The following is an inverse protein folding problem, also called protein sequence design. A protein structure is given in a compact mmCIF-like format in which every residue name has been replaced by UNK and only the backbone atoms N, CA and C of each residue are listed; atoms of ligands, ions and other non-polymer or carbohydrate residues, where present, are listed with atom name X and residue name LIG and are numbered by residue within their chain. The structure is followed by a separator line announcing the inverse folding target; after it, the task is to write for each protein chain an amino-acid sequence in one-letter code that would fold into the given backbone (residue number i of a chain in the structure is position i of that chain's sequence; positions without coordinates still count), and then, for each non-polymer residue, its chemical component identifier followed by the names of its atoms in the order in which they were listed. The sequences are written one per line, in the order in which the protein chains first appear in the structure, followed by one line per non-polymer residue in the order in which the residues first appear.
data_IF_922069728799
#
_entry.id   IF_922069728799
#
_cell.length_a   1.000
_cell.length_b   1.000
_cell.length_c   1.000
_cell.angle_alpha   90.00
_cell.angle_beta   90.00
_cell.angle_gamma   90.00
#
_symmetry.space_group_name_H-M   'P 1'
#
loop_
_entity.id
_entity.type
_entity.pdbx_description
1 polymer ?
#
# COMPACT_ATOMS: atom_id res chain seq x y z
N UNK A 1 9.39 -24.51 -7.30
CA UNK A 1 9.24 -25.14 -5.96
C UNK A 1 7.84 -24.72 -5.10
N UNK A 2 7.20 -25.85 -4.52
CA UNK A 2 6.28 -25.54 -3.51
C UNK A 2 5.87 -26.62 -2.64
N UNK A 3 5.84 -25.58 -1.16
CA UNK A 3 6.14 -26.62 0.28
C UNK A 3 4.82 -26.33 0.55
N UNK A 4 3.68 -27.36 0.84
CA UNK A 4 3.38 -27.64 1.35
C UNK A 4 3.31 -28.24 3.42
N UNK A 5 2.52 -27.47 4.16
CA UNK A 5 2.51 -28.32 5.40
C UNK A 5 0.57 -28.51 5.58
N UNK A 6 0.60 -29.66 6.10
CA UNK A 6 -0.68 -30.29 6.70
C UNK A 6 -1.58 -30.62 5.02
N UNK A 7 -0.86 -30.57 3.88
CA UNK A 7 -1.77 -30.51 2.77
C UNK A 7 -2.08 -29.13 2.29
N UNK A 8 -1.90 -28.15 2.95
CA UNK A 8 -2.06 -26.73 2.42
C UNK A 8 -1.11 -25.97 1.89
N UNK A 9 -0.81 -25.33 0.69
CA UNK A 9 0.12 -25.02 -0.22
C UNK A 9 0.52 -23.55 0.65
N UNK A 10 1.50 -23.28 1.17
CA UNK A 10 2.38 -22.79 2.31
C UNK A 10 3.15 -21.56 1.48
N UNK A 11 3.60 -22.16 0.67
CA UNK A 11 4.85 -21.25 -0.18
C UNK A 11 4.79 -21.75 -1.62
N UNK A 12 5.39 -20.93 -2.84
CA UNK A 12 5.40 -21.22 -4.63
C UNK A 12 7.00 -20.29 -4.59
N UNK A 13 7.51 -21.01 -4.98
CA UNK A 13 8.51 -20.07 -5.90
C UNK A 13 8.88 -20.85 -6.91
N UNK A 14 9.51 -20.35 -8.71
CA UNK A 14 10.18 -20.55 -9.85
C UNK A 14 11.60 -20.45 -9.87
N UNK A 15 12.68 -21.21 -8.88
CA UNK A 15 13.62 -21.39 -8.37
C UNK A 15 14.33 -22.23 -8.71
N UNK A 16 15.66 -22.73 -8.94
CA UNK A 16 16.35 -23.85 -8.81
C UNK A 16 16.75 -24.65 -7.68
N UNK A 17 16.31 -23.62 -6.33
CA UNK A 17 16.85 -24.14 -4.86
C UNK A 17 15.84 -23.19 -4.17
N UNK A 18 15.91 -23.60 -2.90
CA UNK A 18 14.68 -22.97 -1.84
C UNK A 18 15.40 -22.83 -0.47
N UNK A 19 15.53 -21.53 -0.03
CA UNK A 19 15.82 -20.86 1.12
C UNK A 19 14.47 -20.43 1.82
N UNK A 20 13.86 -20.45 2.71
CA UNK A 20 12.96 -19.71 3.29
C UNK A 20 12.35 -20.64 4.46
N UNK A 21 11.64 -19.54 5.53
CA UNK A 21 11.20 -19.89 6.37
C UNK A 21 9.66 -19.99 6.57
N UNK A 22 8.79 -21.14 7.03
CA UNK A 22 7.35 -21.34 7.18
C UNK A 22 6.99 -21.03 8.84
N UNK A 23 5.86 -20.32 9.07
CA UNK A 23 5.52 -20.53 10.42
C UNK A 23 4.72 -21.55 10.43
N UNK A 24 4.91 -22.29 11.56
CA UNK A 24 4.14 -23.68 12.26
C UNK A 24 4.14 -23.31 13.28
N UNK A 25 2.37 -23.88 14.03
CA UNK A 25 1.70 -23.93 15.22
C UNK A 25 3.10 -24.97 16.31
N UNK A 26 2.65 -24.88 17.23
CA UNK A 26 3.17 -26.09 18.18
C UNK A 26 2.48 -27.45 17.49
N UNK A 27 3.35 -28.54 17.34
CA UNK A 27 2.47 -29.97 17.35
C UNK A 27 3.12 -30.92 15.91
N UNK A 28 3.20 -31.48 15.71
CA UNK A 28 3.29 -32.55 14.65
C UNK A 28 2.94 -32.33 12.93
N UNK A 29 3.60 -31.75 12.35
CA UNK A 29 3.14 -30.70 10.59
C UNK A 29 3.70 -32.46 9.81
N UNK A 30 3.25 -32.56 8.84
CA UNK A 30 3.04 -33.08 7.86
C UNK A 30 4.30 -32.17 6.87
N UNK A 31 4.83 -31.85 6.34
CA UNK A 31 5.90 -31.39 5.20
C UNK A 31 5.68 -32.42 4.12
N UNK A 32 5.17 -31.12 2.60
CA UNK A 32 5.83 -31.65 1.81
C UNK A 32 6.91 -30.90 1.01
N UNK A 33 8.21 -30.67 0.47
CA UNK A 33 8.45 -30.05 -0.41
C UNK A 33 8.29 -30.58 -2.07
N UNK A 34 7.81 -30.08 -2.80
CA UNK A 34 7.25 -30.05 -4.30
C UNK A 34 8.14 -29.62 -5.28
N UNK A 35 8.88 -30.28 -6.53
CA UNK A 35 9.56 -29.24 -7.38
C UNK A 35 8.95 -30.09 -8.83
N UNK A 36 9.04 -29.06 -10.06
CA UNK A 36 8.92 -29.42 -11.01
C UNK A 36 9.85 -29.28 -11.71
N UNK A 37 10.21 -30.08 -12.87
CA UNK A 37 11.57 -30.09 -13.83
C UNK A 37 10.86 -29.03 -14.94
N UNK A 38 11.45 -28.84 -16.33
CA UNK A 38 10.74 -27.93 -17.44
C UNK A 38 10.14 -29.04 -18.09
N UNK A 39 10.06 -30.26 -17.82
CA UNK A 39 9.25 -31.28 -18.21
C UNK A 39 8.69 -31.22 -17.96
N UNK A 40 8.05 -30.88 -16.62
CA UNK A 40 6.27 -31.11 -15.80
C UNK A 40 6.73 -32.27 -15.38
N UNK A 41 7.45 -33.11 -14.91
CA UNK A 41 7.79 -34.23 -13.74
C UNK A 41 7.84 -33.61 -12.88
N UNK A 42 7.06 -34.29 -11.64
CA UNK A 42 6.97 -33.96 -10.37
C UNK A 42 8.04 -34.34 -9.67
N UNK A 43 8.69 -34.37 -8.50
CA UNK A 43 9.49 -34.77 -7.56
C UNK A 43 8.47 -33.98 -6.05
N UNK A 44 8.60 -35.35 -5.23
CA UNK A 44 8.34 -34.70 -3.91
C UNK A 44 9.00 -35.38 -2.82
N UNK A 45 9.30 -34.63 -1.90
CA UNK A 45 9.83 -34.35 -0.47
C UNK A 45 9.19 -34.53 0.27
N UNK A 46 8.61 -35.82 1.29
CA UNK A 46 7.84 -35.89 2.31
C UNK A 46 9.12 -35.52 3.34
N UNK A 47 8.51 -34.89 4.39
CA UNK A 47 9.16 -34.96 5.97
C UNK A 47 8.06 -34.76 7.37
N UNK A 48 8.29 -35.27 8.00
CA UNK A 48 7.34 -34.83 9.41
C UNK A 48 8.32 -33.62 10.36
N UNK A 49 7.76 -33.16 10.88
CA UNK A 49 8.51 -32.06 11.79
C UNK A 49 7.40 -31.41 12.74
N UNK A 50 8.64 -31.86 14.05
CA UNK A 50 7.69 -31.43 15.32
C UNK A 50 7.95 -30.00 15.76
N UNK A 51 7.22 -29.10 16.27
CA UNK A 51 7.48 -27.66 16.56
C UNK A 51 6.88 -28.05 17.80
N UNK A 52 8.03 -27.62 18.97
CA UNK A 52 8.20 -27.97 20.47
C UNK A 52 7.43 -26.72 20.94
N UNK A 53 6.33 -26.46 21.48
CA UNK A 53 5.74 -25.67 22.29
C UNK A 53 6.53 -25.61 23.39
N UNK A 54 6.63 -24.26 23.77
CA UNK A 54 7.70 -23.93 24.87
C UNK A 54 7.18 -24.40 25.79
N UNK A 55 7.68 -25.20 26.86
CA UNK A 55 7.06 -26.10 28.97
C UNK A 55 6.65 -24.79 29.03
N UNK A 56 5.51 -24.73 29.67
CA UNK A 56 5.28 -23.26 30.62
C UNK A 56 6.19 -23.08 31.51
N UNK A 57 7.11 -22.16 31.56
CA UNK A 57 8.29 -21.65 32.70
C UNK A 57 7.04 -21.01 33.70
N UNK A 58 7.45 -21.22 35.23
CA UNK A 58 6.44 -21.15 36.25
C UNK A 58 5.99 -19.78 36.12
N UNK A 59 4.43 -19.50 36.24
CA UNK A 59 3.99 -18.26 36.41
C UNK A 59 4.85 -17.23 36.81
N UNK A 60 5.08 -16.28 36.36
CA UNK A 60 5.41 -14.70 36.76
C UNK A 60 3.84 -14.33 37.11
N UNK A 61 3.71 -13.94 38.61
CA UNK A 61 2.29 -12.48 38.41
C UNK A 61 1.61 -11.88 37.50
N UNK A 62 0.92 -12.10 37.06
CA UNK A 62 0.07 -10.88 36.13
C UNK A 62 0.54 -9.86 35.77
N UNK A 63 1.64 -9.97 35.24
CA UNK A 63 1.95 -8.42 34.42
C UNK A 63 0.90 -8.26 33.12
N UNK A 64 -0.23 -7.33 33.38
CA UNK A 64 -1.00 -7.18 32.31
C UNK A 64 -1.25 -7.29 31.36
N UNK A 65 -1.45 -8.40 30.48
CA UNK A 65 -1.09 -8.73 28.60
C UNK A 65 -1.40 -7.57 28.27
N UNK A 66 -0.45 -7.08 27.96
CA UNK A 66 -1.10 -5.66 26.88
C UNK A 66 -2.04 -6.02 26.08
N UNK A 67 -3.25 -5.56 26.67
CA UNK A 67 -4.37 -5.75 25.58
C UNK A 67 -3.79 -5.16 23.88
N UNK A 68 -4.17 -6.30 23.28
CA UNK A 68 -4.54 -5.94 21.45
C UNK A 68 -4.45 -4.45 21.24
N UNK A 69 -3.32 -4.09 20.76
CA UNK A 69 -4.17 -2.74 20.22
C UNK A 69 -5.19 -2.97 19.48
N UNK A 70 -6.83 -2.14 19.69
CA UNK A 70 -7.73 -2.56 18.39
C UNK A 70 -7.50 -2.21 17.14
N UNK A 71 -7.48 -3.15 16.51
CA UNK A 71 -7.46 -2.80 15.45
C UNK A 71 -8.03 -1.46 14.76
N UNK A 72 -7.69 -1.15 13.48
CA UNK A 72 -8.76 -0.10 12.67
C UNK A 72 -9.83 -0.07 12.73
N UNK A 73 -10.67 1.34 12.94
CA UNK A 73 -12.02 0.83 13.13
C UNK A 73 -12.69 0.09 11.57
N UNK A 74 -13.43 -0.70 11.97
CA UNK A 74 -14.69 -1.12 10.53
C UNK A 74 -15.43 -0.23 10.20
N UNK A 75 -15.36 0.16 9.33
CA UNK A 75 -16.94 0.83 8.43
C UNK A 75 -18.30 0.26 8.78
N UNK A 76 -19.03 0.94 9.09
CA UNK A 76 -20.55 0.81 9.28
C UNK A 76 -21.13 0.22 8.01
N UNK A 77 -22.18 -0.38 8.41
CA UNK A 77 -22.92 -1.21 7.30
C UNK A 77 -23.76 -0.04 6.42
N UNK A 78 -23.94 1.50 6.50
CA UNK A 78 -24.19 2.09 5.79
C UNK A 78 -22.99 2.84 4.91
N UNK A 79 -21.64 2.71 5.12
CA UNK A 79 -20.74 3.36 4.29
C UNK A 79 -20.88 3.25 2.82
N UNK A 80 -20.56 4.60 2.10
CA UNK A 80 -20.49 4.23 0.60
C UNK A 80 -18.89 3.54 0.53
N UNK A 81 -19.32 2.83 -0.69
CA UNK A 81 -17.82 2.08 -1.26
C UNK A 81 -17.92 2.10 -2.47
N UNK A 82 -16.48 2.84 -3.18
CA UNK A 82 -16.18 2.63 -4.81
C UNK A 82 -14.93 1.43 -4.34
N UNK A 83 -15.43 0.77 -5.29
CA UNK A 83 -14.33 -0.58 -5.85
C UNK A 83 -14.19 -0.13 -7.09
N UNK A 84 -12.91 -0.69 -7.31
CA UNK A 84 -12.61 -1.57 -9.08
C UNK A 84 -12.15 -0.03 -9.78
N UNK A 85 -11.35 0.88 -8.50
CA UNK A 85 -11.22 2.90 -9.13
C UNK A 85 -10.12 2.79 -9.89
N UNK A 86 -9.13 1.32 -9.64
CA UNK A 86 -7.89 1.13 -10.65
C UNK A 86 -8.70 1.06 -12.00
N UNK A 87 -9.96 0.56 -12.34
CA UNK A 87 -10.03 -0.20 -13.91
C UNK A 87 -11.57 1.15 -14.59
N UNK A 88 -11.39 2.16 -13.44
CA UNK A 88 -12.38 3.26 -14.14
C UNK A 88 -11.35 4.35 -15.10
N UNK A 89 -12.53 4.52 -15.88
CA UNK A 89 -11.94 5.41 -17.69
C UNK A 89 -11.75 6.78 -16.70
N UNK A 90 -10.69 7.52 -17.73
CA UNK A 90 -10.09 9.39 -17.81
C UNK A 90 -9.95 9.43 -16.30
N UNK A 91 -8.93 8.70 -15.49
CA UNK A 91 -7.75 9.44 -14.97
C UNK A 91 -6.78 10.44 -15.31
N UNK A 92 -6.73 11.46 -14.90
CA UNK A 92 -6.32 12.72 -15.09
C UNK A 92 -5.05 12.42 -14.62
N UNK A 93 -3.58 13.27 -15.09
CA UNK A 93 -2.14 13.47 -15.10
C UNK A 93 -1.62 14.50 -14.87
N UNK A 94 -0.69 14.51 -14.30
CA UNK A 94 0.11 15.64 -14.70
C UNK A 94 2.15 15.23 -14.22
N UNK A 95 2.92 15.99 -14.77
CA UNK A 95 3.74 15.78 -13.89
C UNK A 95 4.53 16.89 -13.56
N UNK A 96 4.24 18.22 -13.68
CA UNK A 96 5.00 19.46 -13.31
C UNK A 96 4.09 19.83 -12.16
N UNK A 97 2.77 19.45 -12.05
CA UNK A 97 2.21 19.74 -11.04
C UNK A 97 2.35 18.49 -9.56
N UNK A 98 3.01 17.29 -10.19
CA UNK A 98 3.63 16.63 -8.64
C UNK A 98 4.07 16.61 -7.98
N UNK A 99 5.97 17.51 -8.44
CA UNK A 99 6.52 18.28 -8.08
C UNK A 99 6.45 19.15 -7.11
N UNK A 100 7.22 19.91 -5.83
CA UNK A 100 7.45 20.35 -5.27
C UNK A 100 6.84 22.00 -5.57
N UNK A 101 6.04 22.69 -4.76
CA UNK A 101 5.20 23.84 -5.02
C UNK A 101 4.38 23.58 -6.54
N UNK A 102 4.26 22.77 -7.37
CA UNK A 102 3.54 22.52 -8.43
C UNK A 102 4.84 22.40 -9.43
N UNK A 103 6.08 22.72 -9.46
CA UNK A 103 7.05 23.01 -10.82
C UNK A 103 8.14 22.05 -10.47
N UNK A 104 7.68 20.97 -10.53
CA UNK A 104 8.29 19.26 -10.85
C UNK A 104 9.11 19.45 -11.87
N UNK A 105 10.57 18.86 -12.13
CA UNK A 105 10.79 18.75 -13.36
C UNK A 105 10.21 17.83 -14.54
N UNK A 106 9.77 17.60 -15.64
CA UNK A 106 9.35 17.17 -16.38
C UNK A 106 9.38 15.39 -16.32
N UNK A 107 8.88 14.52 -16.04
CA UNK A 107 9.17 13.24 -16.42
C UNK A 107 8.30 12.78 -17.68
N UNK A 108 9.40 11.66 -18.13
CA UNK A 108 8.15 10.63 -19.00
C UNK A 108 7.34 9.42 -18.94
N UNK A 109 5.73 9.51 -18.80
CA UNK A 109 5.04 8.89 -17.88
C UNK A 109 4.10 8.37 -18.44
N UNK A 110 3.40 7.58 -17.74
CA UNK A 110 2.38 6.93 -18.86
C UNK A 110 1.19 6.04 -17.90
N UNK A 111 0.08 5.64 -18.05
CA UNK A 111 -0.88 4.83 -17.55
C UNK A 111 -1.46 4.37 -18.49
N UNK A 112 -1.37 2.99 -18.24
CA UNK A 112 -2.39 2.02 -18.93
C UNK A 112 -3.67 1.26 -18.12
N UNK A 113 -4.84 1.46 -18.23
CA UNK A 113 -5.57 0.84 -18.10
C UNK A 113 -5.60 -0.70 -18.01
N UNK A 114 -6.83 -1.87 -17.27
CA UNK A 114 -7.00 -3.21 -18.11
C UNK A 114 -6.00 -3.88 -18.52
N UNK A 115 -5.05 -3.86 -17.75
CA UNK A 115 -3.73 -4.59 -17.37
C UNK A 115 -4.39 -6.37 -17.47
N UNK A 116 -3.97 -6.95 -17.63
CA UNK A 116 -4.63 -8.55 -17.39
C UNK A 116 -3.35 -9.21 -16.77
N UNK A 117 -2.28 -8.79 -16.35
CA UNK A 117 -1.49 -9.31 -16.20
C UNK A 117 -0.07 -8.35 -15.67
N UNK A 118 0.74 -8.22 -14.37
CA UNK A 118 0.47 -9.09 -13.25
C UNK A 118 -1.43 -8.16 -13.25
N UNK A 119 -2.26 -8.99 -12.37
CA UNK A 119 -3.38 -8.44 -11.88
C UNK A 119 -3.62 -9.89 -10.64
N UNK A 120 -4.85 -9.00 -9.65
CA UNK A 120 -4.81 -9.94 -8.80
C UNK A 120 -6.72 -10.37 -9.11
N UNK A 121 -7.22 -9.56 -9.88
CA UNK A 121 -8.72 -10.18 -10.36
C UNK A 121 -9.31 -9.78 -12.16
N UNK A 122 -7.55 -9.79 -12.93
CA UNK A 122 -7.48 -10.28 -14.29
C UNK A 122 -7.57 -8.54 -14.62
N UNK A 123 -7.42 -7.27 -14.52
CA UNK A 123 -8.18 -5.89 -14.72
C UNK A 123 -7.21 -5.12 -13.90
N UNK A 124 -5.73 -4.56 -13.82
CA UNK A 124 -5.00 -3.48 -13.09
C UNK A 124 -5.01 -2.64 -14.35
N UNK A 125 -4.50 -1.43 -13.84
CA UNK A 125 -4.16 -0.29 -13.90
C UNK A 125 -2.35 -0.08 -13.92
N UNK A 126 -1.70 0.05 -14.95
CA UNK A 126 -0.24 0.26 -15.11
C UNK A 126 0.05 1.67 -15.05
N UNK A 127 1.39 1.92 -14.54
CA UNK A 127 1.61 3.45 -14.15
C UNK A 127 2.93 3.00 -14.25
N UNK A 128 3.64 4.00 -15.09
CA UNK A 128 5.12 4.33 -15.75
C UNK A 128 5.37 5.28 -15.61
N UNK A 129 7.15 5.29 -15.08
CA UNK A 129 7.61 6.38 -15.03
C UNK A 129 9.13 6.43 -15.36
N UNK A 130 9.93 7.48 -16.24
CA UNK A 130 11.04 7.61 -16.33
C UNK A 130 11.26 8.89 -17.03
N UNK A 131 12.79 8.95 -17.36
CA UNK A 131 12.81 10.16 -18.09
C UNK A 131 14.69 10.61 -17.84
N UNK A 132 14.94 12.25 -18.01
CA UNK A 132 16.58 12.27 -18.32
C UNK A 132 16.57 13.57 -16.82
N UNK A 133 15.35 14.36 -16.45
CA UNK A 133 16.14 15.15 -15.11
C UNK A 133 15.80 15.01 -13.84
N UNK A 134 16.59 14.80 -13.31
CA UNK A 134 16.68 14.13 -11.57
C UNK A 134 15.39 14.37 -10.87
N UNK A 135 14.84 13.67 -10.03
CA UNK A 135 13.74 13.51 -9.56
C UNK A 135 12.38 14.24 -9.92
N UNK A 136 12.34 13.86 -11.15
CA UNK A 136 11.01 14.20 -11.78
C UNK A 136 9.95 12.89 -11.32
N UNK A 137 8.71 13.87 -10.68
CA UNK A 137 7.18 12.67 -10.16
C UNK A 137 6.28 12.91 -11.41
N UNK A 138 5.38 12.16 -11.32
CA UNK A 138 4.17 11.54 -12.24
C UNK A 138 2.99 11.74 -11.51
N UNK A 139 2.00 12.42 -11.17
CA UNK A 139 0.69 12.30 -10.36
C UNK A 139 -0.40 11.85 -11.18
N UNK A 140 -1.27 10.65 -10.98
CA UNK A 140 -2.40 10.59 -11.22
C UNK A 140 -3.76 10.39 -10.64
N UNK A 141 -4.65 11.28 -10.72
CA UNK A 141 -5.80 10.57 -9.89
C UNK A 141 -7.05 10.43 -10.57
N UNK A 142 -8.24 10.15 -9.65
CA UNK A 142 -9.16 9.59 -10.29
C UNK A 142 -10.41 10.43 -9.87
N UNK A 143 -11.25 11.24 -10.31
CA UNK A 143 -12.58 12.16 -9.47
C UNK A 143 -13.39 10.82 -9.37
N UNK A 144 -13.95 11.33 -7.92
CA UNK A 144 -15.08 10.34 -7.90
C UNK A 144 -16.54 11.00 -7.55
N UNK A 145 -16.71 12.19 -7.68
CA UNK A 145 -17.36 13.17 -7.19
C UNK A 145 -17.03 14.15 -6.15
N UNK A 146 -18.41 14.47 -5.49
CA UNK A 146 -18.27 14.99 -4.02
C UNK A 146 -18.88 13.87 -3.16
N UNK A 147 -18.25 13.98 -2.07
CA UNK A 147 -19.18 13.38 -0.58
C UNK A 147 -18.50 14.34 0.71
N UNK A 148 -19.06 15.81 0.49
CA UNK A 148 -19.35 16.76 1.64
C UNK A 148 -19.47 16.44 3.18
N UNK A 149 -20.26 15.46 3.20
CA UNK A 149 -20.64 15.03 4.95
C UNK A 149 -19.75 13.80 5.45
N UNK A 150 -18.89 13.62 4.31
CA UNK A 150 -17.99 12.62 4.58
C UNK A 150 -16.81 12.83 5.85
N UNK A 151 -16.90 11.91 6.83
CA UNK A 151 -15.76 12.80 8.00
C UNK A 151 -14.67 11.62 7.98
N UNK A 152 -15.07 10.30 7.80
CA UNK A 152 -14.21 8.88 7.61
C UNK A 152 -13.86 8.68 6.42
N UNK A 153 -12.54 7.84 6.01
CA UNK A 153 -12.19 7.28 4.95
C UNK A 153 -11.23 5.98 4.93
N UNK A 154 -11.40 5.13 4.23
CA UNK A 154 -10.79 4.08 4.09
C UNK A 154 -9.68 3.84 3.07
N UNK A 155 -8.93 4.01 2.22
CA UNK A 155 -8.52 3.94 1.15
C UNK A 155 -7.59 2.27 1.08
N UNK A 156 -8.11 1.67 0.57
CA UNK A 156 -7.63 0.21 0.18
C UNK A 156 -6.81 0.18 -1.36
N UNK A 157 -5.82 -0.49 -1.32
CA UNK A 157 -5.42 -0.56 -2.55
C UNK A 157 -4.04 -1.90 -2.19
N UNK A 158 -3.78 -2.90 -3.60
CA UNK A 158 -2.98 -3.37 -4.23
C UNK A 158 -2.11 -3.14 -5.04
N UNK A 159 -0.73 -3.06 -4.65
CA UNK A 159 0.34 -2.78 -5.49
C UNK A 159 1.28 -3.80 -6.02
N UNK A 160 2.04 -3.56 -6.98
CA UNK A 160 3.45 -4.65 -7.38
C UNK A 160 3.86 -3.30 -8.01
N UNK A 161 4.96 -3.84 -8.21
CA UNK A 161 6.25 -2.69 -8.47
C UNK A 161 7.13 -3.60 -8.93
N UNK A 162 8.06 -2.98 -9.83
CA UNK A 162 9.19 -4.13 -10.59
C UNK A 162 10.84 -3.82 -10.04
N UNK A 163 11.00 -2.48 -10.14
CA UNK A 163 12.32 -1.67 -9.38
C UNK A 163 12.32 -0.66 -8.61
N UNK A 164 11.55 -1.02 -6.98
CA UNK A 164 11.48 -0.50 -5.93
C UNK A 164 12.92 0.41 -5.86
N UNK A 165 14.18 -0.48 -5.52
CA UNK A 165 15.23 0.72 -5.58
C UNK A 165 15.79 1.76 -6.27
N UNK A 166 14.50 1.92 -7.38
CA UNK A 166 14.70 3.21 -7.96
C UNK A 166 14.14 4.32 -7.95
N UNK A 167 12.90 3.90 -7.13
CA UNK A 167 11.69 4.82 -6.63
C UNK A 167 12.44 5.88 -5.46
N UNK A 168 12.33 6.71 -5.54
CA UNK A 168 12.43 8.11 -4.39
C UNK A 168 11.19 7.86 -3.12
N UNK A 169 10.07 7.84 -3.77
CA UNK A 169 8.98 7.84 -2.71
C UNK A 169 7.94 7.13 -3.77
N UNK A 170 6.47 6.31 -3.13
CA UNK A 170 5.38 6.10 -3.90
C UNK A 170 4.17 6.48 -3.17
N UNK A 171 3.38 7.66 -3.64
CA UNK A 171 2.33 8.16 -2.68
C UNK A 171 1.31 7.66 -3.24
N UNK A 172 0.22 7.56 -2.08
CA UNK A 172 -1.29 7.11 -2.28
C UNK A 172 -1.83 7.72 -1.41
N UNK A 173 -2.56 8.58 -2.07
CA UNK A 173 -3.42 9.50 -1.56
C UNK A 173 -4.85 9.77 -1.83
N UNK A 174 -5.61 10.27 -0.48
CA UNK A 174 -6.83 10.72 -0.91
C UNK A 174 -7.12 12.05 -0.85
N UNK A 175 -8.23 12.62 -1.18
CA UNK A 175 -8.18 14.19 -1.28
C UNK A 175 -9.83 14.30 -1.27
N UNK A 176 -10.01 15.26 -0.01
CA UNK A 176 -11.90 15.85 -0.59
C UNK A 176 -11.66 17.55 -0.17
N UNK A 177 -12.96 17.88 -1.01
CA UNK A 177 -12.87 19.45 -0.40
C UNK A 177 -14.90 19.33 -0.48
N UNK A 178 -15.17 20.26 0.43
CA UNK A 178 -16.39 19.98 1.10
C UNK A 178 -17.08 21.23 1.03
N UNK A 179 -16.54 22.31 -0.12
CA UNK A 179 -16.91 23.44 -0.09
C UNK A 179 -16.55 24.40 0.50
N UNK A 180 -15.74 24.22 2.01
CA UNK A 180 -15.13 25.14 2.84
C UNK A 180 -13.41 24.98 3.09
N UNK A 181 -13.28 23.64 3.03
CA UNK A 181 -12.12 23.20 3.41
C UNK A 181 -11.45 22.05 2.28
N UNK A 182 -10.06 22.26 1.80
CA UNK A 182 -9.46 20.96 1.43
C UNK A 182 -8.88 20.10 2.40
N UNK A 183 -9.10 19.04 2.33
CA UNK A 183 -8.60 17.97 3.13
C UNK A 183 -7.68 17.12 2.23
N UNK A 184 -6.49 16.74 2.37
CA UNK A 184 -5.41 16.34 1.46
C UNK A 184 -4.82 14.94 2.51
N UNK A 185 -4.81 14.11 2.50
CA UNK A 185 -4.59 13.04 2.87
C UNK A 185 -3.43 12.16 2.33
N UNK A 186 -2.95 13.21 2.01
CA UNK A 186 -1.41 12.95 1.20
C UNK A 186 -0.57 11.87 2.56
N UNK A 187 0.33 10.36 1.86
CA UNK A 187 0.92 9.75 2.68
C UNK A 187 1.73 8.89 1.46
N UNK A 188 3.10 8.68 1.62
CA UNK A 188 3.76 8.42 1.31
C UNK A 188 4.67 7.25 2.01
N UNK A 189 5.39 5.84 1.03
CA UNK A 189 6.19 5.25 1.71
C UNK A 189 7.70 5.87 1.00
N UNK A 190 8.24 6.97 1.86
CA UNK A 190 9.11 7.23 1.28
C UNK A 190 10.83 6.19 1.54
N UNK A 191 10.97 5.76 0.30
CA UNK A 191 11.76 4.93 0.41
C UNK A 191 13.20 4.92 0.53
N UNK A 192 13.73 6.59 -0.02
CA UNK A 192 15.26 6.87 0.56
C UNK A 192 15.40 7.58 1.46
N UNK A 193 13.74 7.92 2.50
CA UNK A 193 14.01 8.36 3.58
C UNK A 193 13.99 7.40 4.39
N UNK A 194 13.43 6.06 4.92
CA UNK A 194 13.54 4.94 5.42
C UNK A 194 12.15 4.86 6.20
N UNK A 195 11.43 5.88 5.64
CA UNK A 195 9.98 6.21 6.90
C UNK A 195 8.81 6.18 5.69
N UNK A 196 7.41 5.85 6.45
CA UNK A 196 6.32 6.43 5.81
C UNK A 196 6.23 8.26 6.58
N UNK A 197 5.40 8.31 5.61
CA UNK A 197 5.42 10.25 5.41
C UNK A 197 3.56 10.68 5.79
N UNK A 198 3.34 11.80 5.87
CA UNK A 198 1.81 12.28 5.85
C UNK A 198 2.15 13.73 5.91
N UNK A 199 1.05 14.38 4.95
CA UNK A 199 1.30 15.31 4.30
C UNK A 199 0.36 16.20 5.70
N UNK A 200 1.30 17.67 6.05
CA UNK A 200 1.24 18.78 6.98
C UNK A 200 0.40 19.89 5.67
N UNK A 201 -1.32 19.82 5.52
CA UNK A 201 -1.84 20.45 5.12
C UNK A 201 -1.47 21.83 4.92
N UNK A 202 -1.78 22.53 6.18
CA UNK A 202 -1.57 23.87 6.24
C UNK A 202 0.04 24.34 5.52
N UNK A 203 1.28 23.70 6.05
CA UNK A 203 2.90 23.75 6.33
C UNK A 203 3.00 23.55 4.75
N UNK A 204 2.62 22.42 3.89
CA UNK A 204 2.44 22.25 2.83
C UNK A 204 3.82 21.48 2.17
N UNK A 205 3.85 20.44 2.84
CA UNK A 205 4.91 19.63 3.05
C UNK A 205 5.01 18.28 4.19
N UNK A 206 5.84 17.51 4.11
CA UNK A 206 6.43 16.23 4.30
C UNK A 206 6.22 16.11 5.66
N UNK A 207 5.91 15.24 6.66
CA UNK A 207 5.84 14.88 7.99
C UNK A 207 6.09 13.74 7.89
N UNK A 208 7.40 13.09 8.69
CA UNK A 208 7.66 11.76 8.93
C UNK A 208 6.83 11.21 10.50
N UNK A 209 6.00 10.16 9.75
CA UNK A 209 5.92 9.61 11.24
C UNK A 209 6.52 8.95 12.02
N UNK A 210 7.81 8.48 11.81
CA UNK A 210 8.63 7.76 12.04
C UNK A 210 8.39 6.45 12.80
N UNK A 211 7.61 5.69 11.67
CA UNK A 211 7.25 4.55 11.21
C UNK A 211 8.31 3.92 10.41
N UNK A 212 9.11 3.17 10.62
CA UNK A 212 9.96 2.89 9.22
C UNK A 212 9.46 2.49 7.48
N UNK A 213 9.56 2.60 6.87
CA UNK A 213 9.06 2.41 5.46
C UNK A 213 10.67 1.45 4.86
N UNK A 214 10.86 0.52 3.96
CA UNK A 214 12.00 0.21 3.31
C UNK A 214 11.22 -0.43 1.85
N UNK A 215 11.81 -0.36 0.72
CA UNK A 215 11.61 -0.61 -0.90
C UNK A 215 11.15 -1.89 -0.88
N UNK A 216 9.83 -1.94 -0.90
CA UNK A 216 8.89 -3.10 -1.15
C UNK A 216 9.71 -3.91 -1.72
N UNK A 217 9.33 -5.74 -1.69
CA UNK A 217 9.59 -6.57 -2.45
C UNK A 217 9.08 -6.55 -4.05
N UNK A 218 10.28 -6.42 -4.93
CA UNK A 218 9.89 -6.03 -6.52
C UNK A 218 9.17 -7.24 -6.76
N UNK A 219 8.53 -7.86 -8.02
CA UNK A 219 7.68 -8.29 -8.34
C UNK A 219 6.79 -9.12 -7.61
N UNK A 220 6.20 -8.42 -6.42
CA UNK A 220 5.35 -9.37 -5.61
C UNK A 220 4.23 -8.15 -5.23
N UNK A 221 3.12 -8.54 -4.75
CA UNK A 221 1.86 -7.76 -5.10
C UNK A 221 1.74 -7.48 -3.25
N UNK A 222 1.65 -6.65 -3.11
CA UNK A 222 1.88 -5.56 -1.70
C UNK A 222 0.12 -5.10 -1.27
N UNK A 223 -0.68 -5.23 -0.08
CA UNK A 223 -1.66 -4.41 0.15
C UNK A 223 -1.16 -3.84 1.05
N UNK A 224 -1.86 -2.25 1.12
CA UNK A 224 -1.85 -1.06 1.74
C UNK A 224 -3.11 -0.98 2.09
N UNK A 225 -3.40 -0.43 2.99
CA UNK A 225 -4.69 -0.13 3.89
C UNK A 225 -4.87 1.48 4.22
N UNK A 226 -5.58 2.40 4.06
CA UNK A 226 -4.93 3.84 5.33
C UNK A 226 -6.68 4.06 5.69
N UNK A 227 -6.17 4.70 7.05
CA UNK A 227 -8.03 5.39 7.73
C UNK A 227 -7.52 6.45 8.03
N UNK A 228 -8.51 7.95 7.53
CA UNK A 228 -8.60 8.50 7.89
C UNK A 228 -9.33 9.03 8.30
N UNK A 229 -9.52 10.05 9.30
CA UNK A 229 -10.71 10.81 9.39
C UNK A 229 -10.51 12.95 9.42
N UNK A 230 -11.61 13.51 9.91
CA UNK A 230 -11.67 14.68 9.68
C UNK A 230 -12.31 15.31 10.75
N UNK A 231 -12.23 16.52 11.29
CA UNK A 231 -12.83 17.19 11.81
C UNK A 231 -13.37 18.62 11.03
N UNK A 232 -14.71 19.53 11.15
CA UNK A 232 -14.73 20.66 10.75
C UNK A 232 -13.59 21.19 9.69
N UNK A 233 -12.21 21.51 10.58
CA UNK A 233 -11.00 21.86 10.30
C UNK A 233 -9.85 21.42 9.77
N UNK A 234 -9.81 19.91 10.11
CA UNK A 234 -8.54 18.95 10.50
C UNK A 234 -8.41 17.97 9.82
N UNK A 235 -7.42 17.63 8.91
CA UNK A 235 -7.06 16.07 8.38
C UNK A 235 -6.84 15.34 9.59
N UNK A 236 -6.85 14.17 9.82
CA UNK A 236 -6.42 13.06 10.98
C UNK A 236 -6.33 11.74 10.32
N UNK A 237 -5.07 11.61 10.17
CA UNK A 237 -4.44 10.19 9.83
C UNK A 237 -4.31 9.13 11.21
N UNK A 238 -5.26 8.60 11.20
CA UNK A 238 -5.70 7.34 12.17
C UNK A 238 -4.14 5.80 12.21
N UNK A 239 -3.99 5.64 10.73
CA UNK A 239 -3.30 4.58 10.95
C UNK A 239 -3.54 3.94 9.70
N UNK A 240 -2.69 3.17 9.21
CA UNK A 240 -2.79 1.78 8.11
C UNK A 240 -2.37 0.83 8.64
N UNK A 241 -2.68 -0.18 7.48
CA UNK A 241 -2.39 -1.94 7.36
C UNK A 241 -1.64 -1.96 6.47
N UNK A 242 0.06 -2.33 6.11
CA UNK A 242 0.74 -2.52 5.09
C UNK A 242 1.43 -4.39 5.44
N UNK A 243 0.78 -5.27 4.57
CA UNK A 243 1.02 -6.26 4.11
C UNK A 243 0.64 -6.99 5.46
N UNK A 244 -0.90 -6.81 6.19
CA UNK A 244 -1.17 -7.74 7.33
C UNK A 244 -0.27 -7.05 8.90
N UNK A 245 0.62 -6.01 8.66
CA UNK A 245 1.09 -5.10 9.94
C UNK A 245 -0.01 -3.74 9.78
N UNK A 246 -0.52 -3.93 11.31
CA UNK A 246 -1.15 -2.22 11.57
C UNK A 246 -0.13 -1.34 11.83
N UNK A 247 0.14 -0.83 11.58
CA UNK A 247 0.86 0.73 12.69
C UNK A 247 -0.96 2.10 12.71
N UNK A 248 -0.10 2.66 13.81
CA UNK A 248 -1.00 3.88 14.02
C UNK A 248 -0.32 5.05 13.71
N UNK A 249 -0.69 5.80 13.27
CA UNK A 249 0.17 7.20 12.98
C UNK A 249 -0.73 8.78 13.92
N UNK A 250 -1.83 8.69 14.32
CA UNK A 250 -2.66 10.16 15.14
C UNK A 250 -1.97 10.92 14.76
N UNK A 251 -2.09 11.55 13.71
CA UNK A 251 -1.43 12.92 13.58
C UNK A 251 -2.83 13.67 12.93
N UNK A 252 -2.77 15.05 13.34
CA UNK A 252 -3.57 16.19 13.03
C UNK A 252 -2.91 17.31 12.37
N UNK A 253 -3.43 18.00 11.42
CA UNK A 253 -3.24 19.16 10.67
C UNK A 253 -4.22 19.38 10.24
N UNK A 254 -4.19 20.92 10.66
CA UNK A 254 -5.18 22.16 9.55
C UNK A 254 -5.31 21.72 8.50
N UNK A 255 -6.83 21.60 7.41
CA UNK A 255 -7.21 21.76 6.49
C UNK A 255 -6.72 23.02 5.61
N UNK A 256 -6.72 23.09 4.61
CA UNK A 256 -6.70 24.73 3.96
C UNK A 256 -8.02 25.00 3.07
N UNK A 257 -8.72 26.52 3.10
CA UNK A 257 -9.55 26.83 2.95
C UNK A 257 -10.19 26.25 1.29
N UNK A 258 -10.98 26.30 1.13
CA UNK A 258 -11.45 25.77 -0.82
C UNK A 258 -12.53 25.66 -0.50
N UNK A 259 -13.30 26.17 -1.78
CA UNK A 259 -14.45 26.82 -2.32
C UNK A 259 -14.75 25.09 -3.48
N UNK A 260 -14.40 24.35 -3.21
CA UNK A 260 -14.37 23.97 -4.17
C UNK A 260 -15.06 22.36 -3.75
N UNK A 261 -16.13 21.12 -4.54
CA UNK A 261 -16.52 20.10 -3.85
C UNK A 261 -15.97 18.75 -4.80
N UNK A 262 -15.33 17.92 -3.88
CA UNK A 262 -14.53 17.05 -4.53
C UNK A 262 -13.82 15.96 -3.74
N UNK A 263 -13.74 14.77 -4.41
CA UNK A 263 -13.19 13.82 -3.46
C UNK A 263 -12.73 12.87 -4.79
N UNK A 264 -10.83 12.71 -4.53
CA UNK A 264 -10.10 11.57 -5.77
C UNK A 264 -9.13 10.77 -4.56
N UNK A 265 -9.07 9.86 -5.20
CA UNK A 265 -7.46 9.04 -5.18
C UNK A 265 -6.74 9.31 -6.25
N UNK A 266 -5.52 9.46 -5.53
CA UNK A 266 -4.35 9.92 -6.45
C UNK A 266 -3.60 8.50 -6.14
N UNK A 267 -2.25 8.79 -7.29
CA UNK A 267 -1.21 8.23 -7.00
C UNK A 267 -0.15 8.52 -7.24
N UNK A 268 0.87 8.61 -6.83
CA UNK A 268 2.20 9.46 -7.79
C UNK A 268 3.31 8.49 -7.66
N UNK A 269 4.25 8.66 -8.54
CA UNK A 269 5.81 7.83 -8.16
C UNK A 269 6.38 8.98 -8.94
N UNK A 270 7.57 8.59 -7.95
CA UNK A 270 8.91 9.78 -7.76
C UNK A 270 10.17 9.21 -8.06
N UNK A 271 10.69 9.57 -9.20
CA UNK A 271 11.96 8.99 -9.49
C UNK A 271 13.48 9.33 -8.76
N UNK A 272 14.36 8.19 -9.32
CA UNK A 272 15.26 8.59 -8.75
C UNK A 272 16.38 10.06 -9.09
N UNK A 273 17.69 10.08 -9.08
CA UNK A 273 18.73 11.31 -10.01
C UNK A 273 19.29 10.56 -10.91
N UNK A 274 18.65 9.29 -11.35
CA UNK A 274 18.71 9.33 -12.80
C UNK A 274 18.10 8.80 -13.64
N UNK A 275 16.61 9.09 -13.05
CA UNK A 275 15.69 8.99 -13.74
C UNK A 275 15.32 7.38 -14.05
N UNK A 276 15.82 6.01 -13.65
CA UNK A 276 16.01 4.80 -13.82
C UNK A 276 14.30 4.78 -14.24
N UNK A 277 14.06 4.12 -15.38
CA UNK A 277 12.44 3.43 -15.41
C UNK A 277 12.05 2.14 -14.57
N UNK A 278 11.11 2.31 -13.80
CA UNK A 278 10.01 1.64 -13.82
C UNK A 278 8.85 1.54 -13.52
N UNK A 279 7.87 0.84 -13.43
CA UNK A 279 6.48 0.84 -13.26
C UNK A 279 5.68 -0.08 -11.76
N UNK A 280 4.81 0.68 -11.65
CA UNK A 280 4.39 0.12 -10.72
C UNK A 280 2.16 -0.30 -11.25
N UNK A 281 1.76 -1.52 -10.72
CA UNK A 281 0.52 -1.83 -10.82
C UNK A 281 -0.30 -1.52 -9.72
N UNK A 282 -1.49 -1.03 -9.92
CA UNK A 282 -2.41 -0.82 -8.96
C UNK A 282 -3.43 -1.78 -9.27
N UNK A 283 -3.97 -2.61 -8.38
CA UNK A 283 -5.41 -3.79 -8.54
C UNK A 283 -5.93 -3.24 -7.15
N UNK A 284 -7.65 -3.61 -7.52
CA UNK A 284 -8.53 -3.35 -6.23
C UNK A 284 -8.51 -2.34 -5.85
N UNK A 285 -8.29 -1.30 -6.37
CA UNK A 285 -8.44 -0.01 -5.58
C UNK A 285 -9.40 0.14 -5.41
N UNK A 286 -9.71 0.73 -3.88
CA UNK A 286 -11.11 0.73 -3.37
C UNK A 286 -11.05 2.23 -2.11
N UNK A 287 -11.94 3.06 -2.47
CA UNK A 287 -12.47 4.00 -1.75
C UNK A 287 -13.85 3.88 -0.45
N UNK A 288 -13.38 3.37 0.60
CA UNK A 288 -15.11 3.45 1.97
C UNK A 288 -15.02 4.86 2.85
N UNK A 289 -16.48 5.68 2.51
CA UNK A 289 -16.48 6.88 3.36
C UNK A 289 -17.86 6.80 4.36
N UNK A 290 -17.52 7.48 5.05
CA UNK A 290 -19.15 7.81 6.00
C UNK A 290 -19.11 8.93 6.75
#
# INVERSE_FOLDING_TARGET
MRIYVDNLSVYLVSASSLNTSVTMSAGTHSVVIQAWDSTGIVFKAPLSLTVSGSSPTPTPTPTATPTPAPGLPAPPSTAVVKSDIDQMPNWASCTVCAGANAKGPVAIYSMVENQASPSLDGLAAKFSISGTTPYSDALWWKQLGAADSATHLKYDVAFYITNPGVSQALEFDNNQSNGAHKFIYGTQCNIKGNHWDVWGNAAGNWISTGIACSAPTAFVWHHLTWEFQRTATNVIFVGFTYDGVTHYVNRSYPARASSVHEMNVAFQMDGDSAMHAYSTWLDRVALTYW
#
